data_IF_521693634123
#
_entry.id   IF_521693634123
#
_cell.length_a   1.000
_cell.length_b   1.000
_cell.length_c   1.000
_cell.angle_alpha   90.00
_cell.angle_beta   90.00
_cell.angle_gamma   90.00
#
_symmetry.space_group_name_H-M   'P 1'
#
loop_
_entity.id
_entity.type
_entity.pdbx_description
1 polymer ?
#
# COMPACT_ATOMS: atom_id res chain seq x y z
N UNK A 1 -9.40 -6.94 2.57
CA UNK A 1 -9.16 -7.91 2.64
C UNK A 1 -8.12 -7.92 3.34
N UNK A 2 -7.05 -7.36 3.48
CA UNK A 2 -5.87 -7.15 4.01
C UNK A 2 -6.24 -7.90 5.35
N UNK A 3 -7.02 -6.90 6.11
CA UNK A 3 -7.62 -7.45 7.79
C UNK A 3 -8.14 -8.70 7.76
N UNK A 4 -8.89 -9.12 6.59
CA UNK A 4 -9.07 -10.60 6.92
C UNK A 4 -7.57 -11.50 6.43
N UNK A 5 -7.40 -11.26 6.32
CA UNK A 5 -5.78 -12.47 5.58
C UNK A 5 -5.12 -12.29 6.65
N UNK A 6 -4.89 -11.55 7.64
CA UNK A 6 -4.48 -11.13 9.17
C UNK A 6 -5.17 -11.58 9.94
N UNK A 7 -6.67 -11.94 9.61
CA UNK A 7 -7.43 -12.67 10.69
C UNK A 7 -8.26 -11.73 11.54
N UNK A 8 -7.99 -10.68 11.21
CA UNK A 8 -8.55 -9.45 11.99
C UNK A 8 -9.98 -9.34 11.48
N UNK A 9 -10.81 -9.58 12.27
CA UNK A 9 -12.35 -9.41 12.13
C UNK A 9 -12.66 -8.03 12.59
N UNK A 10 -13.82 -7.34 12.23
CA UNK A 10 -14.63 -6.27 12.66
C UNK A 10 -14.91 -6.58 14.23
N UNK A 11 -14.96 -7.18 14.85
CA UNK A 11 -14.87 -7.10 16.80
C UNK A 11 -13.25 -6.77 16.90
N UNK A 12 -12.43 -7.68 16.59
CA UNK A 12 -11.62 -7.55 16.74
C UNK A 12 -10.36 -6.31 16.23
N UNK A 13 -10.97 -5.52 15.38
CA UNK A 13 -10.59 -4.22 14.92
C UNK A 13 -11.09 -3.25 15.63
N UNK A 14 -12.58 -3.11 16.20
CA UNK A 14 -13.15 -2.21 17.43
C UNK A 14 -12.60 -2.70 18.63
N UNK A 15 -12.07 -3.89 19.16
CA UNK A 15 -10.95 -4.18 20.39
C UNK A 15 -9.57 -3.52 20.28
N UNK A 16 -9.08 -3.10 18.97
CA UNK A 16 -7.87 -2.63 18.78
C UNK A 16 -8.08 -1.02 18.37
N UNK A 17 -9.17 -1.03 18.34
CA UNK A 17 -9.42 0.90 18.03
C UNK A 17 -9.24 0.87 16.71
N UNK A 18 -9.20 0.06 15.79
CA UNK A 18 -8.79 0.25 14.25
C UNK A 18 -9.76 0.91 13.65
N UNK A 19 -9.51 1.91 12.73
CA UNK A 19 -10.85 2.58 12.03
C UNK A 19 -10.28 2.78 10.67
N UNK A 20 -11.14 2.57 10.06
CA UNK A 20 -11.26 3.01 8.11
C UNK A 20 -11.85 3.93 7.69
N UNK A 21 -11.56 4.64 6.86
CA UNK A 21 -11.19 5.48 6.79
C UNK A 21 -11.19 5.69 4.54
N UNK A 22 -12.51 5.74 4.00
CA UNK A 22 -12.12 5.09 2.29
C UNK A 22 -12.29 6.77 2.03
N UNK A 23 -11.35 7.00 1.30
CA UNK A 23 -11.13 9.01 0.72
C UNK A 23 -11.73 8.78 -0.52
N UNK A 24 -13.17 9.24 -0.90
CA UNK A 24 -13.89 9.52 -1.92
C UNK A 24 -13.58 10.37 -3.43
N UNK A 25 -13.21 11.65 -2.34
CA UNK A 25 -12.14 12.43 -3.33
C UNK A 25 -10.57 12.97 -3.46
N UNK A 26 -9.74 12.14 -3.65
CA UNK A 26 -8.39 12.44 -3.94
C UNK A 26 -7.49 14.12 -3.83
N UNK A 27 -8.11 14.73 -4.10
CA UNK A 27 -7.69 15.81 -4.46
C UNK A 27 -9.14 17.32 -4.68
N UNK A 28 -9.42 18.32 -4.10
CA UNK A 28 -8.80 18.46 -2.63
C UNK A 28 -8.69 17.71 -1.78
N UNK A 29 -8.30 17.29 -0.63
CA UNK A 29 -8.91 16.17 0.40
C UNK A 29 -9.72 17.04 1.25
N UNK A 30 -10.99 16.86 2.00
CA UNK A 30 -11.94 17.34 2.58
C UNK A 30 -11.77 17.30 4.14
N UNK A 31 -11.52 18.53 4.31
CA UNK A 31 -10.28 18.83 5.56
C UNK A 31 -11.18 18.25 6.70
N UNK A 32 -12.84 18.74 6.96
CA UNK A 32 -13.53 18.99 8.00
C UNK A 32 -13.77 17.04 8.65
N UNK A 33 -13.85 15.69 7.51
CA UNK A 33 -13.94 14.68 7.32
C UNK A 33 -12.90 13.99 8.45
N UNK A 34 -11.60 14.74 7.04
CA UNK A 34 -10.60 14.32 7.83
C UNK A 34 -9.93 14.32 8.94
N UNK A 35 -9.89 15.51 10.07
CA UNK A 35 -9.70 16.08 11.07
C UNK A 35 -11.14 14.92 12.05
N UNK A 36 -12.12 15.05 11.62
CA UNK A 36 -13.14 14.71 12.42
C UNK A 36 -12.25 12.74 12.51
N UNK A 37 -11.95 12.28 11.42
CA UNK A 37 -11.75 11.07 11.46
C UNK A 37 -10.32 10.78 12.57
N UNK A 38 -8.86 11.92 12.00
CA UNK A 38 -8.05 12.04 12.75
C UNK A 38 -7.70 12.14 14.32
N UNK A 39 -8.78 12.54 14.55
CA UNK A 39 -9.40 12.81 15.79
C UNK A 39 -9.46 11.84 16.85
N UNK A 40 -8.48 11.80 17.65
CA UNK A 40 -8.30 10.48 18.75
C UNK A 40 -6.73 9.59 18.59
N UNK A 41 -6.84 9.20 17.14
CA UNK A 41 -5.99 8.30 16.78
C UNK A 41 -4.61 8.67 16.94
N UNK A 42 -3.42 7.30 17.48
CA UNK A 42 -2.24 8.05 17.97
C UNK A 42 -1.59 7.75 16.53
N UNK A 43 -1.95 6.93 15.22
CA UNK A 43 -1.36 6.72 13.77
C UNK A 43 -2.56 6.94 13.05
N UNK A 44 -1.83 6.73 11.68
CA UNK A 44 -2.68 6.38 10.54
C UNK A 44 -2.08 6.24 9.48
N UNK A 45 -1.98 4.63 9.37
CA UNK A 45 -1.74 4.38 7.60
C UNK A 45 -2.29 4.92 6.63
N UNK A 46 -1.49 5.01 5.68
CA UNK A 46 -2.38 5.61 4.34
C UNK A 46 -2.05 4.63 3.46
N UNK A 47 -2.73 4.30 2.76
CA UNK A 47 -2.70 2.80 1.55
C UNK A 47 -3.72 3.52 0.50
N UNK A 48 -2.57 4.49 -0.76
CA UNK A 48 -2.04 4.49 -1.53
C UNK A 48 -1.50 4.02 -2.89
N UNK A 49 -1.62 3.92 -4.22
CA UNK A 49 -1.12 3.10 -4.85
C UNK A 49 -0.14 5.03 -5.67
N UNK A 50 1.18 4.14 -6.00
CA UNK A 50 1.85 4.92 -6.82
C UNK A 50 2.42 6.15 -5.49
N UNK A 51 2.19 7.88 -6.30
CA UNK A 51 2.61 8.83 -5.05
C UNK A 51 1.49 8.99 -4.65
N UNK A 52 2.22 9.62 -3.29
CA UNK A 52 1.67 10.62 -1.74
C UNK A 52 0.93 11.35 -2.63
N UNK A 53 -0.47 10.92 -2.57
CA UNK A 53 -1.32 12.12 -2.99
C UNK A 53 -2.35 12.58 -1.61
N UNK A 54 -2.41 11.63 -0.82
CA UNK A 54 -3.58 11.63 -0.11
C UNK A 54 -2.54 11.89 1.38
N UNK A 55 -1.29 11.48 1.57
CA UNK A 55 -0.79 11.57 2.50
C UNK A 55 -0.06 12.34 2.99
N UNK A 56 0.17 13.79 1.38
CA UNK A 56 0.97 14.79 1.66
C UNK A 56 -0.12 15.56 2.14
N UNK A 57 -1.40 15.89 2.00
CA UNK A 57 -2.61 16.88 2.56
C UNK A 57 -2.98 16.42 3.37
N UNK A 58 -2.51 14.77 4.40
CA UNK A 58 -3.02 14.40 5.54
C UNK A 58 -2.12 15.20 6.35
N UNK A 59 -0.59 15.29 5.91
CA UNK A 59 0.39 15.63 6.47
C UNK A 59 0.94 17.19 6.45
N UNK A 60 0.14 18.25 5.36
CA UNK A 60 0.01 19.35 5.47
C UNK A 60 -1.51 19.81 6.64
N UNK A 61 -2.41 19.26 6.61
CA UNK A 61 -3.72 19.57 7.18
C UNK A 61 -3.41 19.44 8.70
N UNK A 62 -2.64 18.50 9.17
CA UNK A 62 -2.42 18.21 10.67
C UNK A 62 -1.21 18.90 11.23
N UNK A 63 -0.58 19.40 10.08
CA UNK A 63 0.90 19.78 10.56
C UNK A 63 0.77 20.93 12.26
N UNK A 64 -0.53 21.82 11.91
CA UNK A 64 -0.11 22.66 12.89
C UNK A 64 -1.18 22.23 14.18
N UNK A 65 -1.37 20.93 14.38
CA UNK A 65 -2.48 20.35 15.64
C UNK A 65 -1.20 20.38 16.69
N UNK A 66 -1.67 20.97 17.54
CA UNK A 66 -0.61 20.23 19.15
C UNK A 66 -0.06 18.52 18.75
N UNK A 67 1.50 18.84 19.71
CA UNK A 67 2.05 17.55 19.22
C UNK A 67 1.68 16.24 20.18
N UNK A 68 0.56 16.42 21.13
CA UNK A 68 0.01 15.48 22.32
C UNK A 68 -1.30 14.88 21.61
N UNK A 69 -1.57 15.19 20.77
CA UNK A 69 -2.91 15.29 19.76
C UNK A 69 -2.78 14.82 18.17
N UNK A 70 -1.96 15.02 17.60
CA UNK A 70 -2.00 14.60 16.46
C UNK A 70 -1.05 13.30 15.99
N UNK A 71 -2.12 12.75 15.26
CA UNK A 71 -1.39 11.15 14.87
C UNK A 71 0.29 11.44 14.02
N UNK A 72 0.85 10.11 13.96
CA UNK A 72 1.60 9.81 13.35
C UNK A 72 0.97 9.36 12.17
N UNK A 73 1.65 10.25 11.08
CA UNK A 73 0.81 9.60 9.55
C UNK A 73 2.36 9.18 8.22
N UNK A 74 1.72 8.10 8.48
CA UNK A 74 2.71 6.85 8.06
C UNK A 74 1.57 6.27 6.01
N UNK A 75 2.55 6.17 5.27
CA UNK A 75 2.21 5.69 4.14
C UNK A 75 3.36 5.02 3.59
N UNK A 76 4.10 5.82 2.63
CA UNK A 76 5.33 4.91 1.39
C UNK A 76 6.34 4.81 2.49
N UNK A 77 6.52 5.07 3.33
CA UNK A 77 8.08 5.60 4.18
C UNK A 77 7.58 4.88 5.95
N UNK A 78 8.12 4.37 6.34
CA UNK A 78 7.67 3.87 7.65
C UNK A 78 8.68 5.38 8.45
N UNK A 79 8.23 4.83 10.21
CA UNK A 79 8.70 5.89 10.59
C UNK A 79 9.92 5.89 11.17
N UNK A 80 10.65 6.92 11.19
CA UNK A 80 12.05 7.12 11.63
C UNK A 80 12.58 7.52 12.62
N UNK A 81 11.71 7.24 13.67
CA UNK A 81 11.42 7.30 15.14
C UNK A 81 11.91 8.63 15.47
N UNK A 82 11.83 9.07 16.91
CA UNK A 82 11.53 10.35 17.69
C UNK A 82 13.07 10.82 17.44
N UNK A 83 13.52 12.03 17.31
CA UNK A 83 14.41 12.98 17.01
C UNK A 83 15.32 13.01 15.83
N UNK A 84 15.11 11.86 14.54
CA UNK A 84 15.37 12.10 13.26
C UNK A 84 15.37 13.11 12.74
N UNK A 85 16.72 13.97 12.09
CA UNK A 85 16.93 15.63 12.20
C UNK A 85 16.15 16.01 10.38
N UNK A 86 15.41 15.10 9.96
CA UNK A 86 15.17 15.67 8.44
C UNK A 86 13.56 14.76 8.59
N UNK A 87 13.16 15.49 6.90
CA UNK A 87 11.84 14.51 6.58
C UNK A 87 12.55 13.68 5.64
N UNK A 88 11.04 12.56 5.23
CA UNK A 88 11.71 11.45 4.14
C UNK A 88 12.57 11.63 3.00
N UNK A 89 12.52 13.02 2.49
CA UNK A 89 13.71 13.31 1.23
C UNK A 89 15.32 13.43 1.91
N UNK A 90 15.66 13.79 3.22
CA UNK A 90 16.61 13.48 3.83
C UNK A 90 17.33 12.26 4.24
N UNK A 91 16.68 11.00 3.98
CA UNK A 91 17.12 9.58 3.92
C UNK A 91 18.40 9.46 2.66
N UNK A 92 19.47 8.79 3.50
CA UNK A 92 20.22 8.50 2.81
C UNK A 92 20.29 7.31 2.11
N UNK A 93 18.92 6.22 2.41
CA UNK A 93 18.64 5.04 1.64
C UNK A 93 17.25 5.03 1.81
N UNK A 94 16.45 5.71 1.16
CA UNK A 94 14.90 5.72 1.06
C UNK A 94 14.30 4.17 0.95
N UNK A 95 15.07 3.25 0.27
CA UNK A 95 14.35 2.15 -0.04
C UNK A 95 14.49 1.19 1.32
N UNK A 96 15.45 1.32 2.09
CA UNK A 96 15.63 0.51 3.28
C UNK A 96 14.40 0.68 4.87
N UNK A 97 13.56 2.13 3.95
CA UNK A 97 13.00 2.19 5.20
C UNK A 97 11.25 2.50 4.34
N UNK A 98 11.23 1.73 2.83
CA UNK A 98 9.97 1.91 2.66
C UNK A 98 9.04 0.68 3.18
N UNK A 99 7.85 1.31 3.51
CA UNK A 99 6.63 0.55 3.76
C UNK A 99 5.02 0.04 3.05
N UNK A 100 5.27 1.17 1.87
CA UNK A 100 4.46 0.92 1.04
C UNK A 100 5.09 1.21 -0.24
N UNK A 101 5.51 0.39 -1.51
CA UNK A 101 6.17 1.08 -2.78
C UNK A 101 5.50 1.41 -3.55
N UNK A 102 6.23 2.46 -4.28
CA UNK A 102 5.23 3.48 -4.80
C UNK A 102 5.47 3.07 -6.26
N UNK A 103 6.68 2.10 -6.83
CA UNK A 103 6.48 1.90 -8.29
C UNK A 103 6.26 0.41 -8.84
N UNK A 104 5.15 0.20 -8.00
CA UNK A 104 4.56 -0.66 -8.54
C UNK A 104 3.04 -1.04 -7.48
N UNK A 105 1.98 -2.03 -8.36
CA UNK A 105 0.81 -2.32 -7.41
C UNK A 105 0.77 -2.72 -5.89
N UNK A 106 -0.43 -1.99 -5.67
CA UNK A 106 -0.26 -2.69 -4.06
C UNK A 106 -0.91 -4.30 -4.14
N UNK A 107 -0.44 -5.13 -3.67
CA UNK A 107 -1.01 -6.32 -3.61
C UNK A 107 -1.65 -6.35 -1.59
N UNK A 108 -2.87 -7.31 -1.69
CA UNK A 108 -4.07 -7.15 -0.47
C UNK A 108 -2.48 -7.99 0.81
N UNK A 109 -1.60 -8.58 0.03
CA UNK A 109 -0.80 -9.44 1.19
C UNK A 109 0.37 -8.23 1.40
N UNK A 110 0.79 -7.52 0.57
CA UNK A 110 2.02 -5.74 1.12
C UNK A 110 1.33 -5.19 1.75
N UNK A 111 -0.27 -4.88 1.71
CA UNK A 111 -0.77 -4.12 2.51
C UNK A 111 -1.28 -4.99 4.47
N UNK A 112 -1.15 -5.85 3.87
CA UNK A 112 -1.44 -6.64 4.92
C UNK A 112 0.10 -6.62 6.23
N UNK A 113 1.27 -6.91 5.38
CA UNK A 113 2.23 -7.04 5.50
C UNK A 113 2.99 -5.51 6.69
N UNK A 114 2.61 -4.37 5.79
CA UNK A 114 2.53 -3.45 6.69
C UNK A 114 1.74 -2.71 7.78
N UNK A 115 0.36 -3.32 7.48
CA UNK A 115 -0.26 -3.00 8.41
C UNK A 115 0.40 -3.83 9.92
N UNK A 116 0.67 -5.08 9.76
CA UNK A 116 1.24 -6.19 10.73
C UNK A 116 2.18 -5.47 11.24
N UNK A 117 3.27 -4.71 10.71
CA UNK A 117 4.06 -4.37 10.99
C UNK A 117 3.77 -2.97 11.97
N UNK A 118 3.07 -2.28 11.56
CA UNK A 118 2.36 -0.98 12.51
C UNK A 118 1.76 -1.55 13.27
N UNK A 119 0.65 -2.06 13.31
CA UNK A 119 0.61 -2.97 15.06
C UNK A 119 1.33 -3.23 15.87
N UNK A 120 2.56 -4.31 15.66
CA UNK A 120 3.25 -4.85 16.36
C UNK A 120 4.11 -3.68 16.88
N UNK A 121 4.16 -2.45 16.11
CA UNK A 121 5.37 -1.13 16.38
C UNK A 121 4.69 -0.55 17.77
N UNK A 122 3.50 0.01 17.41
CA UNK A 122 2.26 0.32 17.83
C UNK A 122 1.67 -0.55 19.22
N UNK A 123 2.21 -1.76 19.59
CA UNK A 123 2.05 -2.66 20.67
C UNK A 123 0.78 -2.85 20.54
N UNK A 124 0.56 -4.20 20.57
CA UNK A 124 -1.07 -5.19 20.33
C UNK A 124 -0.95 -6.29 21.07
N UNK A 125 -1.94 -6.78 22.08
CA UNK A 125 -1.67 -7.94 22.36
C UNK A 125 -1.13 -9.02 22.49
N UNK A 126 -0.45 -9.83 22.53
CA UNK A 126 0.38 -10.82 22.17
C UNK A 126 -0.41 -12.45 21.60
N UNK A 127 -1.61 -12.46 21.94
CA UNK A 127 -2.50 -13.32 21.50
C UNK A 127 -2.54 -13.17 19.54
N UNK A 128 -3.05 -11.86 20.06
CA UNK A 128 -3.11 -11.04 18.13
C UNK A 128 -1.29 -10.75 17.42
N UNK A 129 -0.86 -10.45 18.04
CA UNK A 129 0.71 -10.59 17.77
C UNK A 129 1.16 -11.64 16.97
N UNK A 130 0.70 -13.25 17.64
CA UNK A 130 0.92 -14.24 17.52
C UNK A 130 0.15 -14.73 16.03
N UNK A 131 -0.97 -14.21 16.22
CA UNK A 131 -2.03 -14.71 14.63
C UNK A 131 -1.41 -13.98 13.74
N UNK A 132 -0.64 -12.32 13.79
CA UNK A 132 -0.45 -12.04 13.06
C UNK A 132 0.39 -13.00 12.48
N UNK A 133 1.97 -13.27 13.18
CA UNK A 133 3.21 -13.68 13.00
C UNK A 133 2.53 -15.02 12.09
N UNK A 134 1.69 -15.99 12.33
CA UNK A 134 1.29 -16.99 11.80
C UNK A 134 0.08 -16.33 10.26
N UNK A 135 -0.34 -15.73 10.39
CA UNK A 135 -0.99 -15.30 9.09
C UNK A 135 0.10 -14.77 7.73
N UNK A 136 1.03 -13.93 8.42
CA UNK A 136 2.18 -13.84 7.71
C UNK A 136 3.46 -14.65 7.50
N UNK A 137 3.59 -15.68 8.30
CA UNK A 137 4.11 -16.68 7.39
C UNK A 137 3.45 -17.55 6.49
N UNK A 138 2.28 -17.88 6.74
CA UNK A 138 1.61 -18.63 5.56
C UNK A 138 1.17 -17.45 3.84
N UNK A 139 1.64 -15.64 3.90
CA UNK A 139 1.71 -15.61 2.84
C UNK A 139 2.73 -15.56 2.27
N UNK A 140 3.94 -15.32 3.20
CA UNK A 140 5.03 -15.35 2.80
C UNK A 140 5.91 -17.05 2.06
N UNK A 141 5.20 -18.02 2.49
CA UNK A 141 5.52 -19.00 2.11
C UNK A 141 4.59 -19.57 1.08
N UNK A 142 3.58 -18.92 0.41
CA UNK A 142 2.66 -18.97 -0.77
C UNK A 142 3.44 -18.27 -1.77
N UNK A 143 3.61 -16.96 -1.09
CA UNK A 143 4.78 -15.75 -2.08
C UNK A 143 6.24 -16.42 -2.70
N UNK A 144 6.41 -17.37 -1.71
CA UNK A 144 8.08 -18.13 -2.13
C UNK A 144 7.54 -19.25 -3.09
N UNK A 145 6.53 -19.76 -2.90
CA UNK A 145 6.16 -21.07 -3.86
C UNK A 145 5.53 -20.40 -4.73
N UNK A 146 5.06 -19.31 -5.17
CA UNK A 146 4.83 -19.02 -6.67
C UNK A 146 6.09 -18.38 -7.13
N UNK A 147 6.95 -17.73 -6.38
CA UNK A 147 8.17 -17.53 -6.92
C UNK A 147 9.20 -18.67 -7.60
N UNK A 148 9.42 -19.78 -7.16
CA UNK A 148 9.60 -20.73 -7.65
C UNK A 148 8.55 -21.26 -9.04
N UNK A 149 7.86 -21.44 -9.02
CA UNK A 149 6.94 -21.31 -10.39
C UNK A 149 7.49 -21.00 -11.55
N UNK A 150 8.55 -22.21 -12.27
CA UNK A 150 8.63 -21.54 -13.65
C UNK A 150 7.59 -21.74 -14.54
N UNK A 151 7.27 -20.19 -15.03
CA UNK A 151 6.21 -20.38 -16.02
C UNK A 151 6.62 -21.00 -17.43
N UNK A 152 6.77 -22.05 -17.32
CA UNK A 152 6.94 -23.22 -18.62
C UNK A 152 6.05 -22.49 -20.37
N UNK A 153 5.02 -21.45 -20.03
CA UNK A 153 4.73 -21.20 -21.45
C UNK A 153 4.16 -19.57 -20.50
N UNK A 154 4.43 -18.81 -21.77
CA UNK A 154 3.65 -17.22 -21.25
C UNK A 154 2.84 -17.54 -22.19
N UNK A 155 1.43 -17.02 -22.61
CA UNK A 155 0.34 -16.95 -23.06
C UNK A 155 0.49 -15.35 -23.80
N UNK A 156 0.49 -15.82 -25.19
CA UNK A 156 0.85 -14.48 -25.90
C UNK A 156 -0.40 -13.42 -25.92
N UNK A 157 0.09 -12.66 -26.05
CA UNK A 157 -1.02 -11.16 -25.83
C UNK A 157 -1.97 -11.68 -27.26
N UNK A 158 -2.84 -11.30 -27.40
CA UNK A 158 -4.16 -11.66 -28.69
C UNK A 158 -5.24 -10.17 -28.38
N UNK A 159 -5.32 -10.02 -29.44
CA UNK A 159 -6.31 -9.25 -30.01
C UNK A 159 -8.09 -9.55 -29.80
N UNK A 160 -8.75 -9.53 -29.25
CA UNK A 160 -10.47 -9.87 -29.62
C UNK A 160 -10.49 -10.49 -30.97
N UNK A 161 -10.86 -11.64 -31.12
CA UNK A 161 -11.73 -12.16 -32.64
C UNK A 161 -12.49 -11.16 -33.17
N UNK A 162 -11.87 -11.11 -34.55
CA UNK A 162 -12.47 -9.62 -35.76
C UNK A 162 -11.79 -8.33 -35.13
N UNK A 163 -10.92 -8.27 -34.38
CA UNK A 163 -10.42 -7.05 -33.70
C UNK A 163 -9.66 -6.07 -35.13
N UNK A 164 -9.59 -5.20 -35.64
CA UNK A 164 -9.03 -4.48 -36.66
C UNK A 164 -7.30 -4.63 -36.54
N UNK A 165 -7.06 -4.21 -35.24
CA UNK A 165 -5.55 -4.44 -34.86
C UNK A 165 -5.04 -5.74 -35.26
N UNK A 166 -5.67 -6.71 -35.65
CA UNK A 166 -5.20 -8.21 -35.91
C UNK A 166 -4.60 -7.92 -37.13
N UNK A 167 -4.60 -7.28 -37.88
CA UNK A 167 -4.24 -7.01 -39.66
C UNK A 167 -3.76 -5.91 -39.43
N UNK A 168 -3.73 -4.41 -38.63
CA UNK A 168 -2.96 -3.20 -38.63
C UNK A 168 -1.53 -3.42 -37.64
N UNK A 169 -1.49 -4.13 -36.87
CA UNK A 169 0.05 -4.43 -36.27
C UNK A 169 0.24 -5.63 -36.91
N UNK A 170 0.38 -6.32 -37.96
CA UNK A 170 1.28 -7.12 -38.73
C UNK A 170 2.66 -5.93 -39.19
N UNK A 171 3.43 -6.13 -38.94
CA UNK A 171 4.83 -5.56 -39.21
C UNK A 171 5.15 -6.76 -40.49
N UNK A 172 6.00 -5.60 -41.50
CA UNK A 172 6.78 -6.02 -42.94
C UNK A 172 7.84 -7.10 -42.51
N UNK A 173 8.33 -8.03 -42.89
CA UNK A 173 9.12 -8.59 -42.98
C UNK A 173 10.96 -7.71 -42.48
N UNK A 174 11.37 -7.81 -41.80
CA UNK A 174 12.79 -6.84 -41.59
C UNK A 174 12.34 -5.75 -40.85
N UNK A 175 11.28 -5.42 -40.64
CA UNK A 175 10.10 -4.14 -40.05
C UNK A 175 10.49 -4.20 -38.52
N UNK A 176 10.75 -2.94 -37.94
CA UNK A 176 10.64 -3.01 -36.68
C UNK A 176 9.12 -2.01 -36.27
N UNK A 177 8.61 -2.71 -35.42
CA UNK A 177 7.49 -1.50 -34.97
C UNK A 177 7.23 -0.83 -33.66
N UNK A 178 7.43 0.13 -33.33
CA UNK A 178 6.98 0.53 -32.06
C UNK A 178 5.92 0.98 -31.57
N UNK A 179 5.50 0.44 -30.48
CA UNK A 179 4.50 0.17 -29.76
C UNK A 179 3.98 1.19 -28.60
N UNK A 180 3.19 1.99 -28.63
CA UNK A 180 2.82 1.76 -27.18
C UNK A 180 1.24 1.20 -26.27
N UNK A 181 1.10 2.22 -25.54
CA UNK A 181 -0.06 1.00 -24.60
C UNK A 181 -1.43 0.85 -25.48
N UNK A 182 -1.92 -0.43 -25.85
CA UNK A 182 -3.14 -0.22 -26.52
C UNK A 182 -4.18 -1.03 -26.14
N UNK A 183 -5.05 -1.83 -27.13
CA UNK A 183 -5.71 -2.65 -26.32
C UNK A 183 -5.49 -4.32 -26.98
N UNK A 184 -5.26 -4.70 -26.02
CA UNK A 184 -4.83 -6.08 -26.12
C UNK A 184 -5.05 -7.05 -24.15
#
# INVERSE_FOLDING_TARGET
>A
QALLDLGLDDDTCRRLGIRLHKVGVVWPLEAQITREFATGLREILVVEEKRQVIEYQLKEELYNWRADVRPNILGKFNDMGEGHPGGEWSMANPTANTLLRANADLSPALIAAAIAQRLKAIGVPGDIEARLDARLAVMQAKDSAMQVLEVKADRQPWFCSGCPHNTSTKVPEGSRAMAGIGCH
#
